data_IF_117593275669
#
_entry.id   IF_117593275669
#
_cell.length_a   1.000
_cell.length_b   1.000
_cell.length_c   1.000
_cell.angle_alpha   90.00
_cell.angle_beta   90.00
_cell.angle_gamma   90.00
#
_symmetry.space_group_name_H-M   'P 1'
#
loop_
_entity.id
_entity.type
_entity.pdbx_description
1 polymer ?
#
# COMPACT_ATOMS: atom_id res chain seq x y z
N UNK A 1 25.36 -10.94 4.87
CA UNK A 1 25.45 -10.48 5.56
C UNK A 1 26.94 -11.61 6.24
N UNK A 2 27.11 -12.51 6.19
CA UNK A 2 28.04 -13.19 6.22
C UNK A 2 29.88 -12.46 5.67
N UNK A 3 29.58 -12.04 5.08
CA UNK A 3 30.99 -11.15 4.27
C UNK A 3 31.22 -10.24 4.98
N UNK A 4 30.05 -9.77 5.36
CA UNK A 4 30.16 -8.23 6.82
C UNK A 4 31.08 -8.76 8.13
N UNK A 5 30.65 -10.14 8.59
CA UNK A 5 30.80 -10.82 9.68
C UNK A 5 32.39 -11.32 9.59
N UNK A 6 32.56 -11.56 8.75
CA UNK A 6 34.08 -12.32 8.64
C UNK A 6 35.00 -11.37 8.33
N UNK A 7 34.69 -9.59 8.70
CA UNK A 7 35.29 -8.58 8.49
C UNK A 7 35.92 -7.47 10.02
N UNK A 8 36.20 -8.68 11.05
CA UNK A 8 36.44 -8.71 12.04
C UNK A 8 35.38 -7.67 13.44
N UNK A 9 33.91 -7.65 12.52
CA UNK A 9 32.83 -6.39 13.01
C UNK A 9 32.46 -7.31 14.33
N UNK A 10 32.61 -6.51 15.37
CA UNK A 10 31.93 -6.91 16.54
C UNK A 10 31.19 -6.92 17.13
N UNK A 11 29.67 -6.33 16.53
CA UNK A 11 28.31 -6.21 16.63
C UNK A 11 27.72 -5.79 15.51
N UNK A 12 26.54 -6.45 15.37
CA UNK A 12 25.73 -6.20 13.99
C UNK A 12 24.26 -6.02 14.63
N UNK A 13 23.79 -4.68 14.79
CA UNK A 13 22.45 -4.12 15.36
C UNK A 13 21.55 -3.88 14.01
N UNK A 14 20.47 -4.61 14.20
CA UNK A 14 19.16 -4.72 12.53
C UNK A 14 18.30 -3.95 13.60
N UNK A 15 17.92 -2.55 12.98
CA UNK A 15 16.03 -2.29 13.45
C UNK A 15 15.80 -1.57 12.00
N UNK A 16 14.42 -2.12 12.27
CA UNK A 16 12.93 -1.74 11.38
C UNK A 16 12.09 -2.01 12.22
N UNK A 17 10.98 -0.93 12.44
CA UNK A 17 9.66 -1.00 11.60
C UNK A 17 8.69 -2.53 11.19
N UNK A 18 9.49 -2.97 10.20
CA UNK A 18 8.98 -3.82 9.69
C UNK A 18 9.83 -5.34 9.22
N UNK A 19 10.95 -5.70 10.35
CA UNK A 19 11.38 -6.41 10.40
C UNK A 19 10.59 -8.06 10.67
N UNK A 20 9.56 -7.83 10.94
CA UNK A 20 8.88 -8.82 11.01
C UNK A 20 7.67 -9.15 9.83
N UNK A 21 7.77 -11.01 10.05
CA UNK A 21 8.13 -11.74 10.16
C UNK A 21 10.03 -12.55 10.61
N UNK A 22 10.35 -12.23 12.06
CA UNK A 22 11.83 -12.26 12.04
C UNK A 22 12.64 -13.99 11.57
N UNK A 23 11.30 -14.56 11.40
CA UNK A 23 11.97 -15.84 11.01
C UNK A 23 12.56 -16.51 9.50
N UNK A 24 11.49 -15.75 8.65
CA UNK A 24 11.85 -15.95 7.27
C UNK A 24 14.11 -14.92 6.96
N UNK A 25 13.70 -13.69 7.80
CA UNK A 25 14.84 -12.60 7.43
C UNK A 25 16.01 -13.20 8.35
N UNK A 26 15.75 -13.81 9.29
CA UNK A 26 16.76 -14.29 9.81
C UNK A 26 17.41 -16.22 8.98
N UNK A 27 16.48 -16.48 8.47
CA UNK A 27 16.95 -17.42 7.37
C UNK A 27 17.88 -17.13 5.95
N UNK A 28 16.90 -15.88 5.54
CA UNK A 28 17.69 -15.26 4.29
C UNK A 28 19.04 -14.47 4.45
N UNK A 29 19.27 -14.11 6.02
CA UNK A 29 20.80 -13.53 6.26
C UNK A 29 21.83 -14.53 6.65
N UNK A 30 20.98 -15.58 7.11
CA UNK A 30 22.84 -17.05 7.42
C UNK A 30 23.41 -16.24 8.44
N UNK A 31 22.91 -15.52 9.26
CA UNK A 31 23.66 -15.31 10.62
C UNK A 31 22.87 -15.90 11.78
N UNK A 32 23.59 -16.15 12.91
CA UNK A 32 23.07 -16.40 14.29
C UNK A 32 22.58 -15.12 14.76
N UNK A 33 21.58 -15.04 15.67
CA UNK A 33 20.90 -13.47 16.13
C UNK A 33 20.71 -14.06 17.73
N UNK A 34 21.80 -13.88 18.05
CA UNK A 34 21.94 -13.60 19.93
C UNK A 34 20.56 -13.54 20.61
N UNK A 35 20.38 -11.86 20.20
CA UNK A 35 19.56 -11.17 21.08
C UNK A 35 18.42 -10.80 19.91
N UNK A 36 17.30 -11.19 20.27
CA UNK A 36 15.86 -10.91 19.11
C UNK A 36 14.83 -9.67 20.33
N UNK A 37 14.38 -9.23 19.68
CA UNK A 37 13.52 -8.27 20.55
C UNK A 37 12.31 -7.84 19.37
N UNK A 38 11.24 -8.31 19.67
CA UNK A 38 9.77 -7.68 18.75
C UNK A 38 9.00 -7.18 19.75
N UNK A 39 8.59 -5.97 19.74
CA UNK A 39 7.85 -5.15 20.25
C UNK A 39 6.54 -4.93 19.64
N UNK A 40 5.14 -5.28 20.19
CA UNK A 40 3.61 -4.99 20.02
C UNK A 40 4.02 -3.40 19.73
N UNK A 41 2.92 -3.34 18.25
CA UNK A 41 2.46 -2.14 18.14
C UNK A 41 2.11 -1.37 18.79
N UNK A 42 2.22 0.08 19.31
CA UNK A 42 1.87 1.17 20.01
C UNK A 42 0.22 1.12 19.69
N UNK A 43 -0.54 1.20 18.54
CA UNK A 43 -1.55 1.13 17.72
C UNK A 43 -2.24 -0.12 18.36
N UNK A 44 -3.84 0.56 19.33
CA UNK A 44 -4.89 -0.64 19.51
C UNK A 44 -5.39 -1.53 18.37
N UNK A 45 -6.50 -2.42 18.16
CA UNK A 45 -6.69 -2.93 17.31
C UNK A 45 -7.90 -2.10 17.08
N UNK A 46 -8.75 -1.64 17.74
CA UNK A 46 -9.71 -0.47 17.43
C UNK A 46 -9.58 1.00 16.55
N UNK A 47 -8.21 1.21 16.62
CA UNK A 47 -7.55 2.35 16.28
C UNK A 47 -6.80 1.59 14.46
N UNK A 48 -7.71 0.46 14.36
CA UNK A 48 -7.20 0.09 12.91
C UNK A 48 -8.85 -0.06 12.37
N UNK A 49 -8.89 0.18 11.18
CA UNK A 49 -9.86 -0.85 10.37
C UNK A 49 -9.58 -0.84 8.98
N UNK A 50 -9.71 -2.53 8.40
CA UNK A 50 -9.13 -3.03 7.37
C UNK A 50 -10.58 -3.57 6.83
N UNK A 51 -10.17 -3.03 5.95
CA UNK A 51 -11.11 -3.78 4.50
C UNK A 51 -11.21 -3.95 3.33
N UNK A 52 -11.50 -5.25 2.42
CA UNK A 52 -11.27 -5.87 1.35
C UNK A 52 -12.62 -5.33 0.58
N UNK A 53 -12.80 -4.47 -0.56
CA UNK A 53 -13.85 -4.72 -1.62
C UNK A 53 -13.47 -5.02 -2.35
N UNK A 54 -14.55 -6.18 -2.85
CA UNK A 54 -14.93 -7.02 -4.08
C UNK A 54 -15.44 -6.21 -5.17
N UNK A 55 -16.35 -5.22 -5.08
CA UNK A 55 -16.98 -4.46 -5.81
C UNK A 55 -17.52 -2.88 -5.39
N UNK A 56 -17.81 -2.49 -6.74
CA UNK A 56 -17.50 -0.84 -6.59
C UNK A 56 -19.54 -0.83 -5.85
N UNK A 57 -19.60 0.91 -5.76
CA UNK A 57 -20.99 1.22 -5.91
C UNK A 57 -21.77 0.87 -6.67
N UNK A 58 -21.08 0.83 -8.01
CA UNK A 58 -21.90 0.34 -9.59
C UNK A 58 -21.83 -0.98 -9.71
N UNK A 59 -21.60 -1.85 -8.68
CA UNK A 59 -21.44 -3.28 -8.60
C UNK A 59 -20.71 -4.16 -9.74
N UNK A 60 -20.02 -2.98 -10.24
CA UNK A 60 -18.35 -3.62 -11.10
C UNK A 60 -17.37 -4.48 -10.14
N UNK A 61 -16.93 -5.63 -10.44
CA UNK A 61 -16.02 -6.44 -9.78
C UNK A 61 -14.50 -5.66 -9.78
N UNK A 62 -14.17 -5.23 -8.63
CA UNK A 62 -12.92 -4.42 -8.34
C UNK A 62 -11.43 -5.84 -8.46
N UNK A 63 -11.45 -6.29 -9.49
CA UNK A 63 -10.25 -7.36 -9.56
C UNK A 63 -9.60 -6.51 -10.35
N UNK A 64 -7.97 -6.82 -9.55
CA UNK A 64 -6.48 -5.91 -10.11
C UNK A 64 -5.71 -6.33 -10.97
N UNK A 65 -5.99 -7.81 -11.50
CA UNK A 65 -5.67 -8.66 -11.68
C UNK A 65 -4.70 -8.05 -13.15
N UNK A 66 -4.45 -8.64 -13.90
CA UNK A 66 -3.52 -8.31 -15.49
C UNK A 66 -4.48 -8.21 -16.01
N UNK A 67 -5.67 -8.92 -16.93
CA UNK A 67 -6.24 -8.59 -17.60
C UNK A 67 -7.28 -7.72 -17.05
N UNK A 68 -7.63 -6.92 -15.93
CA UNK A 68 -8.63 -6.40 -15.91
C UNK A 68 -8.50 -4.76 -15.27
N UNK A 69 -6.79 -4.79 -14.65
CA UNK A 69 -6.67 -3.38 -14.13
C UNK A 69 -6.37 -2.30 -15.49
N UNK A 70 -6.51 -2.17 -16.28
CA UNK A 70 -6.72 -1.19 -17.77
C UNK A 70 -7.81 -1.28 -18.01
N UNK A 71 -9.50 -2.24 -17.69
CA UNK A 71 -10.05 -1.86 -18.18
C UNK A 71 -10.58 -0.59 -17.52
N UNK A 72 -11.40 0.25 -18.56
CA UNK A 72 -12.15 1.51 -18.44
C UNK A 72 -13.19 1.17 -17.24
N UNK A 73 -14.20 0.20 -17.38
CA UNK A 73 -15.19 0.06 -15.95
C UNK A 73 -14.61 0.05 -14.63
N UNK A 74 -13.57 -1.08 -14.80
CA UNK A 74 -12.49 -1.48 -13.21
C UNK A 74 -12.08 0.30 -13.11
N UNK A 75 -11.14 0.88 -14.02
CA UNK A 75 -11.11 1.97 -13.48
C UNK A 75 -11.91 2.91 -12.80
N UNK A 76 -13.35 3.27 -13.88
CA UNK A 76 -14.30 4.03 -13.10
C UNK A 76 -14.99 3.72 -12.22
N UNK A 77 -14.76 2.56 -11.67
CA UNK A 77 -15.80 1.98 -10.50
C UNK A 77 -15.00 2.47 -9.24
N UNK A 78 -13.07 1.73 -9.28
CA UNK A 78 -12.61 2.17 -8.57
C UNK A 78 -12.05 3.76 -7.92
N UNK A 79 -12.72 4.80 -9.37
CA UNK A 79 -12.62 5.72 -8.75
C UNK A 79 -13.69 6.34 -7.94
N UNK A 80 -14.85 5.43 -8.00
CA UNK A 80 -16.17 5.83 -7.73
C UNK A 80 -16.00 5.49 -6.18
N UNK A 81 -15.31 4.21 -5.93
CA UNK A 81 -15.06 3.84 -4.43
C UNK A 81 -14.08 5.01 -3.82
N UNK A 82 -12.76 5.52 -4.50
CA UNK A 82 -12.37 6.19 -3.75
C UNK A 82 -13.09 7.59 -3.28
N UNK A 83 -14.01 7.87 -4.25
CA UNK A 83 -14.75 9.39 -4.68
C UNK A 83 -15.88 9.22 -3.21
N UNK A 84 -16.21 8.17 -2.91
CA UNK A 84 -17.18 7.58 -1.59
C UNK A 84 -16.28 7.64 -0.13
N UNK A 85 -15.12 7.16 -0.79
CA UNK A 85 -14.51 6.96 1.01
C UNK A 85 -13.53 8.08 1.39
N UNK A 86 -13.18 8.65 0.40
CA UNK A 86 -12.74 10.09 0.67
C UNK A 86 -13.81 11.32 1.59
N UNK A 87 -15.15 11.12 1.56
CA UNK A 87 -16.28 12.00 2.29
C UNK A 87 -16.32 11.42 3.36
N UNK A 88 -15.60 10.67 3.84
CA UNK A 88 -15.93 9.50 4.91
C UNK A 88 -14.80 9.58 5.92
N UNK A 89 -13.67 9.69 5.33
CA UNK A 89 -12.39 9.39 5.84
C UNK A 89 -11.92 10.63 6.55
N UNK A 90 -11.87 11.09 7.52
CA UNK A 90 -11.63 12.20 8.34
C UNK A 90 -9.95 12.17 7.36
N UNK A 91 -9.05 13.28 7.50
CA UNK A 91 -7.80 14.52 7.08
C UNK A 91 -7.51 14.08 5.66
N UNK A 92 -6.26 12.97 5.70
CA UNK A 92 -5.59 12.88 4.76
C UNK A 92 -6.25 11.58 3.68
N UNK A 93 -6.03 11.34 2.62
CA UNK A 93 -6.24 9.88 1.82
C UNK A 93 -5.13 9.36 1.54
N UNK A 94 -3.98 8.19 1.61
CA UNK A 94 -3.10 7.83 0.78
C UNK A 94 -3.49 6.61 -0.01
N UNK A 95 -2.88 7.33 -1.44
CA UNK A 95 -3.62 5.62 -2.54
C UNK A 95 -2.19 5.57 -3.19
N UNK A 96 -2.42 3.45 -2.75
CA UNK A 96 -1.21 3.07 -3.51
C UNK A 96 -1.27 2.78 -4.80
N UNK A 97 -0.81 2.77 -5.94
CA UNK A 97 -0.69 1.97 -6.99
C UNK A 97 0.20 0.73 -7.48
N UNK A 98 0.00 -0.43 -8.07
CA UNK A 98 1.06 -1.48 -8.41
C UNK A 98 2.38 -0.30 -9.54
N UNK A 99 1.83 0.71 -10.49
CA UNK A 99 2.64 1.14 -10.72
C UNK A 99 2.54 3.06 -11.24
N UNK A 100 3.53 3.54 -11.60
CA UNK A 100 3.45 4.59 -12.32
C UNK A 100 2.02 4.78 -13.45
N UNK A 101 2.25 3.72 -14.37
CA UNK A 101 1.25 3.62 -15.88
C UNK A 101 0.07 3.21 -15.18
N UNK A 102 -0.36 2.77 -14.38
CA UNK A 102 -1.85 2.32 -13.49
C UNK A 102 -2.20 3.95 -13.29
N UNK A 103 -1.44 4.22 -12.50
CA UNK A 103 -1.64 5.53 -11.81
C UNK A 103 -2.32 6.78 -12.97
N UNK A 104 -1.66 6.95 -14.01
CA UNK A 104 -2.08 7.57 -14.78
C UNK A 104 -2.73 7.53 -15.59
N UNK A 105 -2.81 5.93 -15.94
CA UNK A 105 -4.29 5.64 -16.64
C UNK A 105 -5.70 6.33 -15.74
N UNK A 106 -5.40 5.21 -14.62
CA UNK A 106 -6.54 5.79 -13.64
C UNK A 106 -6.67 7.56 -13.72
N UNK A 107 -6.23 8.06 -13.49
CA UNK A 107 -5.99 9.74 -13.27
C UNK A 107 -6.82 10.43 -14.45
N UNK A 108 -6.37 9.82 -15.59
CA UNK A 108 -7.14 10.27 -17.12
C UNK A 108 -8.15 9.45 -16.85
N UNK A 109 -8.75 8.04 -17.01
CA UNK A 109 -10.50 7.72 -16.95
C UNK A 109 -11.15 8.94 -15.90
N UNK A 110 -10.23 8.69 -14.74
CA UNK A 110 -10.78 9.96 -13.87
C UNK A 110 -11.63 11.34 -13.89
N UNK A 111 -10.33 12.07 -14.78
CA UNK A 111 -10.42 13.62 -15.43
C UNK A 111 -11.79 13.22 -16.14
N UNK A 112 -11.81 11.92 -17.49
CA UNK A 112 -12.63 11.76 -18.92
C UNK A 112 -13.94 11.79 -18.24
N UNK A 113 -14.12 11.33 -17.09
CA UNK A 113 -15.45 10.99 -16.18
C UNK A 113 -15.63 12.12 -15.13
N UNK A 114 -15.56 13.12 -14.80
CA UNK A 114 -15.42 14.31 -14.12
C UNK A 114 -15.42 13.73 -12.10
N UNK A 115 -14.99 12.40 -11.85
CA UNK A 115 -14.49 11.91 -10.86
C UNK A 115 -13.36 12.40 -10.24
N UNK A 116 -12.48 12.65 -11.09
CA UNK A 116 -11.73 13.49 -10.33
C UNK A 116 -11.72 14.83 -10.07
N UNK A 117 -12.72 15.59 -10.74
CA UNK A 117 -12.73 16.97 -9.56
C UNK A 117 -13.54 16.78 -8.66
N UNK A 118 -15.02 15.50 -8.70
CA UNK A 118 -14.79 15.61 -7.61
C UNK A 118 -14.56 14.94 -6.33
N UNK A 119 -12.84 14.10 -6.56
CA UNK A 119 -12.04 14.06 -5.45
C UNK A 119 -11.46 15.08 -5.13
N UNK A 120 -10.93 16.06 -5.91
CA UNK A 120 -10.08 17.15 -5.79
C UNK A 120 -10.84 18.25 -4.99
N UNK A 121 -11.96 18.02 -5.32
CA UNK A 121 -13.09 19.08 -4.91
C UNK A 121 -13.40 19.20 -3.25
N UNK A 122 -12.69 17.05 -2.45
CA UNK A 122 -13.03 17.12 -1.57
C UNK A 122 -11.74 16.98 -0.53
N UNK A 123 -10.47 16.68 -0.94
CA UNK A 123 -9.45 16.86 -0.59
C UNK A 123 -8.31 17.35 -1.39
N UNK A 124 -7.22 17.76 -1.19
CA UNK A 124 -5.94 18.11 -1.50
C UNK A 124 -5.62 16.94 -1.66
N UNK A 125 -5.15 16.46 -3.31
CA UNK A 125 -4.87 14.86 -3.69
C UNK A 125 -3.32 14.86 -3.86
N UNK A 126 -2.80 13.91 -2.94
CA UNK A 126 -1.17 13.79 -2.87
C UNK A 126 -1.05 12.35 -3.24
N UNK A 127 -0.62 12.70 -4.57
CA UNK A 127 -0.23 11.17 -5.04
C UNK A 127 1.10 10.54 -4.91
N UNK A 128 0.62 8.98 -4.08
CA UNK A 128 1.79 8.39 -4.13
C UNK A 128 1.94 6.93 -4.97
N UNK A 129 3.38 6.54 -5.10
CA UNK A 129 3.22 5.28 -5.79
C UNK A 129 4.39 4.58 -5.32
N UNK A 130 3.91 3.14 -4.59
CA UNK A 130 4.58 2.42 -4.52
C UNK A 130 4.59 0.88 -6.00
N UNK A 131 5.83 0.77 -5.86
CA UNK A 131 6.07 -0.48 -6.78
C UNK A 131 6.75 -1.10 -5.79
N UNK A 132 5.76 -2.33 -5.91
CA UNK A 132 6.62 -3.79 -5.22
C UNK A 132 7.52 -4.50 -6.05
N UNK A 133 9.04 -4.03 -6.03
CA UNK A 133 9.47 -5.63 -6.30
C UNK A 133 9.58 -6.62 -6.51
#
# INVERSE_FOLDING_TARGET
MKILLDRNIHCVILTSGTLAPLKPLISELEIDIGVRIENPHIVDGDQVCVKILSKGPDMELLNSNFQNRNNPKYLQSLGLVISNLIRIIPDGVLIFFPSYVIMEKSIQQWQSTGIWDAINATKVTTHCVLTTH
#
